data_IF_894831554007
#
_entry.id   IF_894831554007
#
_cell.length_a   1.000
_cell.length_b   1.000
_cell.length_c   1.000
_cell.angle_alpha   90.00
_cell.angle_beta   90.00
_cell.angle_gamma   90.00
#
_symmetry.space_group_name_H-M   'P 1'
#
loop_
_entity.id
_entity.type
_entity.pdbx_description
1 polymer ?
#
# COMPACT_ATOMS: atom_id res chain seq x y z
N UNK A 1 -17.55 -24.18 2.67
CA UNK A 1 -16.76 -24.23 1.78
C UNK A 1 -15.68 -23.26 2.86
N UNK A 2 -14.84 -23.73 3.49
CA UNK A 2 -13.83 -23.03 4.65
C UNK A 2 -12.00 -22.83 3.31
N UNK A 3 -12.17 -21.53 2.97
CA UNK A 3 -10.85 -21.28 2.25
C UNK A 3 -9.68 -21.72 3.30
N UNK A 4 -9.08 -22.41 2.52
CA UNK A 4 -7.46 -22.87 3.26
C UNK A 4 -6.92 -21.47 3.43
N UNK A 5 -6.52 -21.67 4.41
CA UNK A 5 -5.36 -20.46 4.84
C UNK A 5 -3.97 -20.99 3.90
N UNK A 6 -3.49 -20.00 3.68
CA UNK A 6 -2.08 -19.80 2.92
C UNK A 6 -1.09 -20.17 3.90
N UNK A 7 -0.69 -21.30 3.84
CA UNK A 7 0.56 -22.55 4.50
C UNK A 7 1.63 -21.80 5.20
N UNK A 8 0.76 -21.29 6.87
CA UNK A 8 1.55 -20.41 7.90
C UNK A 8 2.75 -20.63 7.67
N UNK A 9 3.68 -21.52 7.51
CA UNK A 9 5.42 -21.85 6.99
C UNK A 9 5.80 -21.29 6.42
N UNK A 10 5.43 -21.13 4.94
CA UNK A 10 6.70 -20.19 3.72
C UNK A 10 6.49 -18.81 4.23
N UNK A 11 5.56 -18.03 4.65
CA UNK A 11 5.11 -17.10 4.98
C UNK A 11 6.04 -16.55 6.46
N UNK A 12 6.21 -17.77 7.43
CA UNK A 12 6.86 -17.34 8.61
C UNK A 12 8.25 -17.41 8.46
N UNK A 13 8.59 -18.44 7.23
CA UNK A 13 10.25 -18.23 7.15
C UNK A 13 10.67 -17.02 6.60
N UNK A 14 9.85 -16.38 5.24
CA UNK A 14 10.31 -15.25 4.66
C UNK A 14 10.26 -14.32 5.77
N UNK A 15 9.39 -13.88 6.38
CA UNK A 15 9.43 -12.70 7.70
C UNK A 15 10.60 -13.05 8.35
N UNK A 16 10.91 -14.49 8.29
CA UNK A 16 12.39 -14.20 9.36
C UNK A 16 13.38 -13.15 8.68
N UNK A 17 13.65 -13.13 7.31
CA UNK A 17 14.52 -12.21 6.69
C UNK A 17 14.11 -10.77 6.67
N UNK A 18 12.78 -10.07 7.44
CA UNK A 18 12.53 -8.56 7.37
C UNK A 18 13.34 -8.67 8.58
N UNK A 19 13.86 -6.92 8.19
CA UNK A 19 14.58 -6.46 9.25
C UNK A 19 13.71 -5.35 10.04
N UNK A 20 13.99 -5.57 11.10
CA UNK A 20 13.10 -4.44 12.28
C UNK A 20 12.54 -3.88 12.30
N UNK A 21 13.62 -2.46 11.80
CA UNK A 21 13.03 -1.04 11.27
C UNK A 21 11.61 -1.24 9.87
N UNK A 22 11.42 -2.47 9.25
CA UNK A 22 10.34 -2.27 8.41
C UNK A 22 8.74 -2.53 8.54
N UNK A 23 9.05 -3.47 10.43
CA UNK A 23 7.46 -3.74 10.77
C UNK A 23 7.05 -2.78 11.73
N UNK A 24 6.92 -1.59 11.15
CA UNK A 24 5.93 -0.73 11.12
C UNK A 24 5.28 0.00 10.58
N UNK A 25 5.50 -0.06 9.10
CA UNK A 25 4.70 0.42 7.83
C UNK A 25 4.44 -0.97 6.76
N UNK A 26 3.35 -0.95 7.01
CA UNK A 26 2.44 -2.26 6.47
C UNK A 26 3.13 -2.61 4.59
N UNK A 27 3.17 -0.99 4.00
CA UNK A 27 3.77 -1.44 2.64
C UNK A 27 5.36 -1.43 2.30
N UNK A 28 6.12 -0.87 3.42
CA UNK A 28 6.97 -1.39 3.54
C UNK A 28 7.56 -2.76 3.66
N UNK A 29 6.85 -3.50 5.00
CA UNK A 29 6.55 -5.20 5.23
C UNK A 29 6.49 -5.73 3.74
N UNK A 30 5.16 -5.35 3.15
CA UNK A 30 4.64 -5.52 2.05
C UNK A 30 6.31 -5.85 0.52
N UNK A 31 6.70 -4.48 0.30
CA UNK A 31 7.38 -4.53 -0.48
C UNK A 31 9.13 -5.58 0.17
N UNK A 32 9.48 -5.48 0.95
CA UNK A 32 10.21 -6.23 1.71
C UNK A 32 10.23 -8.18 1.53
N UNK A 33 8.77 -8.34 1.67
CA UNK A 33 8.45 -9.83 1.35
C UNK A 33 8.76 -10.15 -0.09
N UNK A 34 8.22 -8.91 -1.21
CA UNK A 34 8.27 -9.46 -2.37
C UNK A 34 9.27 -9.27 -2.89
N UNK A 35 10.48 -8.42 -2.51
CA UNK A 35 11.70 -8.63 -3.08
C UNK A 35 12.52 -9.69 -2.15
N UNK A 36 12.17 -10.46 -1.53
CA UNK A 36 12.79 -11.64 -0.84
C UNK A 36 12.45 -12.99 -1.93
N UNK A 37 10.61 -12.69 -1.68
CA UNK A 37 10.60 -13.33 -2.70
C UNK A 37 11.33 -13.71 -4.16
N UNK A 38 11.21 -12.59 -4.68
CA UNK A 38 11.78 -12.51 -6.21
C UNK A 38 13.22 -12.46 -5.89
N UNK A 39 14.10 -12.18 -4.98
CA UNK A 39 15.18 -13.08 -4.69
C UNK A 39 15.92 -14.82 -4.77
N UNK A 40 14.55 -15.15 -4.12
CA UNK A 40 15.10 -16.67 -3.57
C UNK A 40 14.55 -17.73 -5.32
N UNK A 41 13.22 -16.81 -5.43
CA UNK A 41 12.35 -17.84 -6.76
C UNK A 41 13.31 -17.52 -8.17
N UNK A 42 13.44 -16.02 -8.57
CA UNK A 42 14.70 -15.44 -9.39
C UNK A 42 15.94 -16.20 -9.49
N UNK A 43 16.41 -16.13 -8.07
CA UNK A 43 18.00 -16.61 -8.20
C UNK A 43 17.74 -18.43 -8.39
N UNK A 44 16.81 -19.23 -7.66
CA UNK A 44 16.94 -20.75 -7.90
C UNK A 44 16.48 -21.14 -9.35
N UNK A 45 15.84 -20.33 -9.91
CA UNK A 45 15.53 -20.09 -11.20
C UNK A 45 16.54 -20.23 -12.39
N UNK A 46 17.10 -18.78 -12.01
CA UNK A 46 18.58 -18.50 -12.95
C UNK A 46 19.43 -19.50 -12.68
N UNK A 47 19.21 -20.29 -11.39
CA UNK A 47 20.38 -21.43 -11.61
C UNK A 47 19.94 -22.73 -11.90
N UNK A 48 18.61 -22.87 -12.17
CA UNK A 48 17.78 -24.01 -12.79
C UNK A 48 17.92 -24.12 -14.49
N UNK A 49 17.96 -23.02 -14.92
CA UNK A 49 17.95 -22.41 -16.09
C UNK A 49 19.76 -22.31 -16.73
N UNK A 50 20.75 -21.85 -15.85
CA UNK A 50 21.74 -22.03 -16.16
C UNK A 50 22.22 -23.46 -16.42
N UNK A 51 21.81 -24.72 -15.64
CA UNK A 51 22.06 -25.99 -16.04
C UNK A 51 21.42 -26.67 -17.30
N UNK A 52 20.46 -25.49 -18.09
CA UNK A 52 20.26 -25.96 -19.33
C UNK A 52 21.00 -25.10 -20.59
N UNK A 53 21.55 -24.23 -20.16
CA UNK A 53 22.83 -23.61 -20.78
C UNK A 53 23.91 -24.75 -20.88
N UNK A 54 24.81 -25.24 -19.79
CA UNK A 54 25.71 -25.93 -19.33
C UNK A 54 25.48 -27.17 -20.33
N UNK A 55 24.42 -27.46 -20.29
CA UNK A 55 23.73 -28.86 -21.05
C UNK A 55 23.77 -28.33 -22.98
N UNK A 56 23.82 -27.69 -23.32
CA UNK A 56 23.84 -27.06 -24.54
C UNK A 56 25.64 -26.62 -24.85
N UNK A 57 26.21 -26.97 -23.93
CA UNK A 57 27.42 -26.50 -24.01
C UNK A 57 28.03 -25.24 -23.90
N UNK A 58 27.08 -24.11 -23.87
CA UNK A 58 27.37 -22.61 -23.57
C UNK A 58 27.60 -22.10 -22.76
N UNK A 59 28.97 -22.44 -22.45
CA UNK A 59 29.29 -22.40 -21.08
C UNK A 59 29.13 -20.98 -20.00
N UNK A 60 29.88 -19.95 -20.98
CA UNK A 60 29.74 -18.20 -20.79
C UNK A 60 28.46 -18.08 -20.65
N UNK A 61 26.99 -18.50 -21.42
CA UNK A 61 25.71 -17.84 -20.93
C UNK A 61 25.24 -19.02 -19.38
N UNK A 62 25.49 -20.08 -19.20
CA UNK A 62 25.50 -20.78 -18.38
C UNK A 62 26.13 -20.33 -16.94
N UNK A 63 27.35 -19.67 -16.80
CA UNK A 63 28.44 -18.85 -15.76
C UNK A 63 27.58 -17.69 -15.89
N UNK A 64 27.17 -16.77 -16.80
CA UNK A 64 26.50 -15.36 -16.23
C UNK A 64 25.49 -15.32 -15.67
N UNK A 65 24.39 -16.80 -15.93
CA UNK A 65 22.94 -16.47 -15.80
C UNK A 65 23.38 -17.33 -14.13
N UNK A 66 24.39 -18.57 -13.85
CA UNK A 66 24.65 -18.80 -12.56
C UNK A 66 24.78 -18.12 -11.59
N UNK A 67 25.86 -17.08 -11.93
CA UNK A 67 26.69 -16.19 -10.88
C UNK A 67 25.67 -15.18 -10.49
N UNK A 68 24.56 -14.88 -11.20
CA UNK A 68 23.77 -13.76 -11.18
C UNK A 68 22.38 -14.31 -10.39
N UNK A 69 21.92 -15.94 -10.55
CA UNK A 69 21.54 -16.39 -9.61
C UNK A 69 21.63 -16.56 -7.75
N UNK A 70 22.89 -16.98 -8.29
CA UNK A 70 23.83 -17.37 -7.02
C UNK A 70 23.88 -15.14 -6.19
N UNK A 71 23.81 -14.46 -6.52
CA UNK A 71 23.64 -13.00 -6.21
C UNK A 71 22.23 -12.79 -5.90
N UNK A 72 21.50 -13.17 -6.55
CA UNK A 72 19.91 -12.60 -5.90
C UNK A 72 19.69 -13.59 -5.35
N UNK A 73 19.97 -14.67 -4.70
CA UNK A 73 19.58 -15.64 -3.58
C UNK A 73 20.13 -14.74 -2.53
N UNK A 74 20.67 -13.62 -2.31
CA UNK A 74 21.32 -12.98 -1.48
C UNK A 74 21.21 -11.91 -0.88
N UNK A 75 19.54 -11.27 -1.89
CA UNK A 75 18.54 -10.10 -1.44
C UNK A 75 18.68 -10.47 0.00
N UNK A 76 17.31 -11.45 0.44
CA UNK A 76 17.34 -11.69 1.72
C UNK A 76 17.94 -11.58 3.02
N UNK A 77 19.42 -11.79 2.25
CA UNK A 77 20.50 -11.30 3.91
C UNK A 77 20.39 -9.80 3.26
N UNK A 78 20.97 -9.32 2.55
CA UNK A 78 20.83 -7.76 2.05
C UNK A 78 19.55 -7.02 2.83
N UNK A 79 18.54 -7.65 2.85
CA UNK A 79 17.27 -7.29 3.42
C UNK A 79 17.48 -6.95 4.84
N UNK A 80 17.83 -7.98 5.36
CA UNK A 80 17.65 -8.49 6.91
C UNK A 80 19.00 -7.92 7.15
N UNK A 81 20.26 -7.63 6.64
CA UNK A 81 21.44 -7.03 7.30
C UNK A 81 21.11 -5.30 7.18
N UNK A 82 20.49 -4.62 6.18
CA UNK A 82 20.34 -3.41 6.00
C UNK A 82 19.34 -2.62 6.26
N UNK A 83 18.12 -3.52 5.61
CA UNK A 83 17.07 -2.42 6.01
C UNK A 83 16.16 -1.59 5.35
N UNK A 84 17.09 -1.31 3.93
CA UNK A 84 17.02 -0.60 3.09
C UNK A 84 16.49 -1.35 1.89
N UNK A 85 15.09 -1.11 1.54
CA UNK A 85 14.55 -1.35 0.56
C UNK A 85 14.73 -1.03 -0.64
N UNK A 86 15.15 0.08 -0.78
CA UNK A 86 15.50 0.80 -2.47
C UNK A 86 17.00 0.78 -2.61
N UNK A 87 17.95 0.30 -1.79
CA UNK A 87 19.33 -0.54 -2.09
C UNK A 87 18.94 -1.57 -2.53
N UNK A 88 18.49 -3.01 -1.96
CA UNK A 88 18.31 -4.45 -2.06
C UNK A 88 17.32 -4.05 -3.68
N UNK A 89 16.73 -3.07 -3.89
CA UNK A 89 16.10 -3.13 -5.55
C UNK A 89 16.68 -2.57 -6.62
N UNK A 90 17.77 -2.09 -5.84
CA UNK A 90 19.28 -1.60 -6.95
C UNK A 90 19.59 -2.37 -7.52
N UNK A 91 20.24 -3.19 -6.45
CA UNK A 91 21.23 -4.48 -6.51
C UNK A 91 20.09 -5.90 -7.23
N UNK A 92 19.28 -5.60 -7.30
CA UNK A 92 18.29 -6.69 -7.66
C UNK A 92 18.07 -6.05 -9.86
N UNK A 93 17.94 -4.59 -9.71
CA UNK A 93 18.14 -4.19 -11.13
C UNK A 93 19.69 -4.14 -11.58
N UNK A 94 20.47 -4.09 -11.14
CA UNK A 94 21.70 -4.06 -11.36
C UNK A 94 22.30 -5.54 -11.86
N UNK A 95 21.96 -6.73 -11.25
CA UNK A 95 22.34 -7.80 -11.31
C UNK A 95 21.72 -8.20 -13.21
N UNK A 96 19.87 -8.06 -12.71
CA UNK A 96 19.36 -8.39 -14.22
C UNK A 96 20.20 -7.81 -15.41
N UNK A 97 20.38 -6.32 -15.03
CA UNK A 97 20.60 -5.61 -16.12
C UNK A 97 21.96 -6.43 -16.63
N UNK A 98 23.21 -6.63 -15.52
CA UNK A 98 24.40 -7.38 -16.04
C UNK A 98 24.56 -8.47 -16.43
N UNK A 99 23.13 -9.56 -16.11
CA UNK A 99 23.31 -10.58 -16.81
C UNK A 99 22.45 -10.67 -18.16
N UNK A 100 21.70 -10.02 -18.17
CA UNK A 100 21.20 -10.02 -19.78
C UNK A 100 21.95 -9.40 -20.42
N UNK A 101 22.41 -8.02 -19.99
CA UNK A 101 23.53 -6.93 -21.27
C UNK A 101 24.59 -8.46 -21.67
N UNK A 102 25.15 -9.05 -20.71
CA UNK A 102 26.34 -9.85 -20.91
C UNK A 102 25.84 -11.13 -21.75
N UNK A 103 24.65 -11.92 -21.74
CA UNK A 103 24.20 -12.79 -22.18
C UNK A 103 23.97 -12.22 -24.09
N UNK A 104 23.76 -10.72 -23.97
CA UNK A 104 23.49 -9.89 -25.29
C UNK A 104 25.08 -10.48 -25.64
N UNK A 105 25.82 -10.15 -25.12
CA UNK A 105 27.63 -10.35 -25.21
C UNK A 105 28.05 -11.10 -26.19
N UNK A 106 27.55 -12.33 -25.32
CA UNK A 106 27.94 -13.64 -25.74
C UNK A 106 26.69 -14.54 -26.76
N UNK A 107 25.67 -14.00 -26.76
CA UNK A 107 24.79 -14.74 -27.65
C UNK A 107 24.30 -14.06 -29.25
N UNK A 108 25.00 -13.22 -29.29
CA UNK A 108 25.39 -12.43 -30.92
C UNK A 108 24.40 -10.91 -31.11
N UNK A 109 24.65 -10.14 -30.12
CA UNK A 109 24.08 -9.01 -29.65
C UNK A 109 22.29 -8.77 -29.12
N UNK A 110 22.40 -7.83 -29.99
CA UNK A 110 20.22 -7.79 -30.19
C UNK A 110 19.70 -8.57 -30.74
N UNK A 111 20.34 -9.34 -31.59
CA UNK A 111 19.67 -10.93 -32.39
C UNK A 111 19.10 -11.72 -31.11
N UNK A 112 20.38 -12.06 -30.62
CA UNK A 112 19.84 -13.13 -29.77
C UNK A 112 18.82 -12.77 -28.66
N UNK A 113 18.37 -14.00 -28.09
CA UNK A 113 17.54 -14.10 -27.09
C UNK A 113 17.00 -13.45 -25.99
N UNK A 114 18.46 -13.20 -25.45
CA UNK A 114 18.46 -12.43 -24.18
C UNK A 114 17.62 -10.60 -24.25
N UNK A 115 17.85 -10.17 -25.50
CA UNK A 115 17.50 -9.23 -25.82
C UNK A 115 16.18 -8.50 -25.27
N UNK A 116 15.17 -9.49 -24.95
CA UNK A 116 13.65 -9.03 -24.61
C UNK A 116 13.66 -9.46 -23.22
N UNK A 117 14.28 -9.76 -22.46
CA UNK A 117 14.46 -9.88 -21.07
C UNK A 117 14.67 -8.15 -20.35
N UNK A 118 15.84 -7.40 -21.36
CA UNK A 118 16.06 -6.27 -20.43
C UNK A 118 14.66 -5.15 -20.40
N UNK A 119 13.66 -5.65 -21.22
CA UNK A 119 12.14 -5.14 -20.93
C UNK A 119 11.41 -5.86 -19.88
N UNK A 120 11.71 -6.51 -19.23
CA UNK A 120 11.17 -7.01 -18.74
C UNK A 120 11.55 -5.98 -16.89
N UNK A 121 12.93 -5.89 -17.02
CA UNK A 121 13.48 -4.76 -15.79
C UNK A 121 13.00 -3.58 -15.11
N UNK A 122 12.01 -3.05 -15.99
CA UNK A 122 11.34 -2.14 -15.75
C UNK A 122 10.26 -2.52 -15.19
N UNK A 123 9.49 -3.80 -15.14
CA UNK A 123 8.33 -4.07 -14.98
C UNK A 123 8.53 -4.69 -13.48
N UNK A 124 10.01 -5.80 -13.64
CA UNK A 124 10.54 -5.71 -11.92
C UNK A 124 10.66 -4.39 -11.34
N UNK A 125 11.13 -3.31 -11.83
CA UNK A 125 11.70 -2.32 -10.75
C UNK A 125 10.53 -1.46 -10.50
N UNK A 126 9.22 -1.49 -11.37
CA UNK A 126 7.77 -0.93 -10.86
C UNK A 126 7.28 -1.69 -9.68
N UNK A 127 7.52 -3.05 -9.27
CA UNK A 127 6.70 -3.96 -8.74
C UNK A 127 7.79 -4.03 -7.41
N UNK A 128 9.06 -4.07 -7.49
CA UNK A 128 9.59 -3.98 -6.50
C UNK A 128 10.07 -2.70 -5.43
N UNK A 129 10.26 -1.69 -6.73
CA UNK A 129 11.02 -0.35 -6.23
C UNK A 129 9.11 0.38 -6.78
N UNK A 130 9.82 2.03 -6.03
CA UNK A 130 8.75 3.09 -6.13
C UNK A 130 9.21 3.69 -7.66
N UNK A 131 8.41 4.67 -8.33
CA UNK A 131 8.18 5.15 -10.12
C UNK A 131 9.80 5.35 -10.27
N UNK A 132 10.13 6.61 -9.00
CA UNK A 132 11.14 6.78 -9.84
C UNK A 132 12.74 6.32 -9.79
N UNK A 133 13.08 5.49 -9.12
CA UNK A 133 14.52 4.19 -9.40
C UNK A 133 13.86 3.24 -10.33
N UNK A 134 12.26 2.96 -10.72
CA UNK A 134 11.64 2.34 -12.10
C UNK A 134 12.19 3.05 -13.24
N UNK A 135 11.96 4.48 -13.53
CA UNK A 135 12.30 5.13 -14.73
C UNK A 135 13.99 5.37 -14.73
N UNK A 136 14.86 5.44 -13.85
CA UNK A 136 15.95 5.48 -13.69
C UNK A 136 16.43 3.73 -14.52
N UNK A 137 15.95 2.40 -14.25
CA UNK A 137 16.34 1.52 -14.55
C UNK A 137 15.47 1.42 -15.99
N UNK A 138 14.83 1.62 -16.36
CA UNK A 138 13.64 1.76 -17.72
C UNK A 138 15.00 2.99 -18.76
N UNK A 139 15.54 4.12 -18.31
CA UNK A 139 16.27 4.51 -18.89
C UNK A 139 17.81 3.57 -18.93
N UNK A 140 18.30 3.05 -18.33
CA UNK A 140 19.67 2.30 -18.34
C UNK A 140 19.21 0.71 -19.24
N UNK A 141 18.23 0.56 -18.93
CA UNK A 141 17.79 -0.52 -20.11
C UNK A 141 17.78 -0.08 -21.58
N UNK A 142 17.07 1.19 -22.00
CA UNK A 142 17.43 1.68 -23.30
C UNK A 142 18.63 2.38 -23.47
N UNK A 143 19.46 2.75 -22.43
CA UNK A 143 20.99 2.95 -22.71
C UNK A 143 21.46 1.79 -22.92
N UNK A 144 21.38 0.70 -22.57
CA UNK A 144 21.97 -0.82 -22.99
C UNK A 144 21.62 -1.20 -23.94
N UNK A 145 20.39 -0.91 -24.32
CA UNK A 145 19.74 -1.96 -25.99
C UNK A 145 20.19 -0.21 -27.06
N UNK A 146 20.57 0.71 -27.24
CA UNK A 146 20.77 1.86 -27.96
C UNK A 146 22.39 1.27 -28.26
N UNK A 147 23.08 1.28 -26.83
CA UNK A 147 24.93 0.58 -26.75
C UNK A 147 25.12 -0.25 -27.98
N UNK A 148 24.45 -1.37 -27.48
CA UNK A 148 24.56 -2.68 -28.49
C UNK A 148 24.22 -2.37 -30.12
N UNK A 149 22.92 -1.87 -30.12
CA UNK A 149 22.62 -1.31 -32.02
C UNK A 149 23.36 -0.64 -32.53
N UNK A 150 24.15 0.78 -31.10
CA UNK A 150 25.41 1.21 -32.06
C UNK A 150 26.66 0.58 -32.49
N UNK A 151 27.40 -0.39 -30.87
CA UNK A 151 28.10 -1.14 -31.47
C UNK A 151 27.71 -2.03 -32.96
N UNK A 152 26.58 -3.02 -32.97
CA UNK A 152 26.49 -3.20 -34.34
C UNK A 152 26.32 -2.80 -35.77
N UNK A 153 26.26 -1.23 -35.48
CA UNK A 153 26.04 -0.42 -36.29
C UNK A 153 27.58 -0.29 -36.90
N UNK A 154 28.45 0.14 -36.15
CA UNK A 154 29.98 -0.07 -36.00
C UNK A 154 30.74 -1.26 -36.62
N UNK A 155 29.50 -2.14 -37.16
CA UNK A 155 30.15 -3.63 -37.36
C UNK A 155 30.86 -4.56 -36.58
N UNK A 156 31.03 -4.13 -35.23
CA UNK A 156 31.53 -4.81 -34.32
C UNK A 156 30.27 -6.01 -33.77
N UNK A 157 30.89 -7.12 -34.39
CA UNK A 157 29.84 -8.55 -34.21
C UNK A 157 30.41 -9.08 -32.58
N UNK A 158 29.53 -9.25 -31.73
CA UNK A 158 28.94 -9.86 -30.70
C UNK A 158 29.53 -11.59 -30.64
N UNK A 159 30.28 -11.89 -29.65
CA UNK A 159 30.50 -13.66 -29.43
C UNK A 159 29.25 -14.71 -29.34
N UNK A 160 29.31 -15.32 -30.49
CA UNK A 160 28.05 -16.39 -30.75
C UNK A 160 28.93 -17.58 -29.70
N UNK A 161 28.69 -17.92 -28.46
CA UNK A 161 29.46 -18.74 -28.12
C UNK A 161 28.73 -20.64 -27.65
N UNK A 162 27.74 -20.56 -28.62
CA UNK A 162 26.99 -21.95 -28.85
C UNK A 162 27.14 -22.12 -30.03
N UNK A 163 26.48 -23.44 -30.45
CA UNK A 163 26.61 -24.36 -31.29
C UNK A 163 25.08 -23.57 -32.01
N UNK A 164 25.29 -23.25 -33.62
CA UNK A 164 24.07 -22.63 -34.23
C UNK A 164 23.46 -23.77 -34.34
N UNK A 165 23.35 -24.76 -34.50
CA UNK A 165 22.68 -25.74 -34.39
C UNK A 165 21.20 -25.98 -32.62
N UNK A 166 22.09 -25.57 -31.93
CA UNK A 166 20.97 -25.45 -31.12
C UNK A 166 20.40 -24.02 -30.42
N UNK A 167 20.60 -22.89 -31.19
CA UNK A 167 20.05 -21.70 -31.84
C UNK A 167 18.69 -21.31 -31.40
N UNK A 168 17.97 -22.42 -32.12
CA UNK A 168 16.38 -22.04 -32.53
C UNK A 168 15.81 -23.50 -30.54
N UNK A 169 16.75 -23.79 -30.57
CA UNK A 169 16.37 -24.48 -29.08
C UNK A 169 16.24 -22.99 -28.16
N UNK A 170 17.43 -22.37 -27.49
CA UNK A 170 18.01 -21.47 -26.83
C UNK A 170 16.73 -20.16 -26.81
N UNK A 171 16.08 -20.05 -28.01
CA UNK A 171 15.27 -19.09 -28.56
C UNK A 171 13.90 -19.41 -28.04
N UNK A 172 13.24 -20.68 -28.38
CA UNK A 172 12.71 -21.00 -27.64
C UNK A 172 12.62 -21.45 -26.11
N UNK A 173 13.55 -21.70 -25.65
CA UNK A 173 13.69 -21.78 -24.22
C UNK A 173 13.48 -20.51 -23.30
N UNK A 174 14.35 -19.50 -23.97
CA UNK A 174 14.28 -18.01 -23.78
C UNK A 174 12.62 -17.52 -23.60
N UNK A 175 12.40 -17.65 -24.61
CA UNK A 175 10.55 -17.11 -24.93
C UNK A 175 9.81 -17.54 -24.21
N UNK A 176 9.58 -18.88 -24.21
CA UNK A 176 9.06 -19.73 -22.98
C UNK A 176 8.85 -19.03 -21.62
N UNK A 177 10.23 -18.84 -21.50
CA UNK A 177 10.86 -18.53 -19.90
C UNK A 177 9.84 -17.03 -19.88
N UNK A 178 10.46 -16.19 -20.63
CA UNK A 178 10.19 -15.10 -20.88
C UNK A 178 8.43 -14.84 -20.63
N UNK A 179 7.56 -15.75 -21.55
CA UNK A 179 6.28 -15.89 -21.62
C UNK A 179 5.46 -15.95 -19.91
N UNK A 180 6.67 -17.18 -19.49
CA UNK A 180 5.92 -17.76 -17.61
C UNK A 180 6.52 -16.57 -16.99
N UNK A 181 7.82 -16.05 -16.90
CA UNK A 181 8.13 -14.85 -16.09
C UNK A 181 6.79 -13.58 -16.12
N UNK A 182 6.61 -13.31 -17.69
CA UNK A 182 5.82 -11.89 -17.57
C UNK A 182 4.40 -12.39 -16.57
N UNK A 183 3.73 -13.82 -17.21
CA UNK A 183 2.94 -14.17 -16.68
C UNK A 183 2.66 -14.30 -15.01
N UNK A 184 3.97 -14.56 -14.64
CA UNK A 184 3.91 -14.80 -12.98
C UNK A 184 3.88 -13.40 -12.67
N UNK A 185 4.58 -12.18 -12.87
CA UNK A 185 4.68 -10.98 -12.70
C UNK A 185 2.82 -10.40 -12.67
N UNK A 186 2.24 -10.55 -13.72
CA UNK A 186 0.95 -10.64 -14.76
C UNK A 186 -0.01 -10.77 -13.06
N UNK A 187 0.36 -12.17 -12.61
CA UNK A 187 -0.22 -12.74 -11.53
C UNK A 187 0.11 -12.38 -10.11
N UNK A 188 0.91 -11.75 -9.78
CA UNK A 188 2.07 -10.77 -8.53
C UNK A 188 1.13 -9.76 -8.34
N UNK A 189 0.97 -8.96 -9.53
CA UNK A 189 -0.09 -7.63 -9.73
C UNK A 189 -1.01 -8.07 -9.56
N UNK A 190 -2.24 -8.79 -10.24
CA UNK A 190 -3.18 -9.30 -9.81
C UNK A 190 -4.10 -9.42 -8.02
N UNK A 191 -2.67 -10.31 -7.94
CA UNK A 191 -2.94 -10.67 -6.16
C UNK A 191 -2.89 -9.56 -5.15
N UNK A 192 -1.53 -8.50 -5.98
CA UNK A 192 -1.71 -7.80 -4.90
C UNK A 192 -2.91 -6.26 -5.37
N UNK A 193 -3.48 -6.19 -6.15
CA UNK A 193 -4.53 -5.62 -6.71
C UNK A 193 -5.50 -5.98 -6.06
N UNK A 194 -6.18 -7.14 -5.47
CA UNK A 194 -7.07 -7.85 -5.06
C UNK A 194 -7.02 -8.00 -3.97
N UNK A 195 -5.54 -7.62 -2.73
CA UNK A 195 -5.24 -7.27 -1.59
C UNK A 195 -5.56 -6.10 -1.16
N UNK A 196 -5.23 -5.10 -2.51
CA UNK A 196 -5.09 -3.87 -2.03
C UNK A 196 -7.00 -3.11 -1.80
N UNK A 197 -7.38 -3.61 -2.71
CA UNK A 197 -8.99 -3.53 -3.19
C UNK A 197 -9.85 -4.15 -1.70
N UNK A 198 -9.88 -5.07 -1.39
CA UNK A 198 -10.25 -5.70 -0.12
C UNK A 198 -9.89 -4.63 1.13
N UNK A 199 -8.70 -4.25 1.36
CA UNK A 199 -8.12 -3.99 2.41
C UNK A 199 -8.64 -1.78 2.31
N UNK A 200 -9.16 -1.64 0.89
CA UNK A 200 -10.00 -0.57 0.53
C UNK A 200 -11.20 -0.31 1.56
N UNK A 201 -12.09 -1.55 0.67
CA UNK A 201 -13.60 -1.90 1.10
C UNK A 201 -13.78 -2.27 2.84
N UNK A 202 -12.81 -2.93 2.85
CA UNK A 202 -13.18 -2.73 5.25
C UNK A 202 -12.78 -1.31 5.37
N UNK A 203 -11.88 -0.91 4.94
CA UNK A 203 -11.65 0.50 5.32
C UNK A 203 -13.19 1.47 5.13
N UNK A 204 -13.64 1.48 4.06
CA UNK A 204 -14.63 2.02 3.57
C UNK A 204 -15.95 1.62 4.72
N UNK A 205 -15.88 0.28 4.94
CA UNK A 205 -16.85 -0.19 5.30
C UNK A 205 -16.89 0.35 6.96
N UNK A 206 -15.81 0.37 7.60
CA UNK A 206 -15.57 0.90 8.77
C UNK A 206 -15.91 2.84 9.09
N UNK A 207 -15.58 3.16 8.15
CA UNK A 207 -15.89 4.78 7.94
C UNK A 207 -17.14 4.97 7.52
N UNK A 208 -17.96 3.86 7.07
CA UNK A 208 -19.88 3.87 6.94
C UNK A 208 -20.31 3.79 8.40
N UNK A 209 -19.62 3.04 8.75
CA UNK A 209 -20.46 2.42 10.10
C UNK A 209 -19.82 3.99 11.35
N UNK A 210 -18.73 4.05 11.32
CA UNK A 210 -18.61 5.34 12.33
C UNK A 210 -19.23 6.38 11.63
N UNK A 211 -19.10 7.10 10.36
CA UNK A 211 -20.09 8.46 10.06
C UNK A 211 -21.72 7.78 10.54
N UNK A 212 -22.56 7.03 10.45
CA UNK A 212 -23.33 6.43 10.73
C UNK A 212 -24.19 6.71 12.39
N UNK A 213 -22.85 6.22 13.40
CA UNK A 213 -22.61 6.33 14.74
C UNK A 213 -22.71 8.33 14.72
N UNK A 214 -21.99 8.50 13.98
CA UNK A 214 -21.42 9.64 14.13
C UNK A 214 -22.65 10.61 14.33
N UNK A 215 -23.72 10.63 12.85
CA UNK A 215 -24.33 10.84 12.67
C UNK A 215 -25.99 10.81 13.40
N UNK A 216 -26.42 9.38 14.06
CA UNK A 216 -27.04 8.95 15.54
C UNK A 216 -26.64 10.06 16.84
N UNK A 217 -25.57 10.38 16.85
CA UNK A 217 -25.37 10.56 18.14
C UNK A 217 -25.65 12.00 18.25
N UNK A 218 -25.28 12.78 16.07
CA UNK A 218 -25.81 14.32 16.44
C UNK A 218 -27.08 14.16 16.15
N UNK A 219 -27.77 13.22 15.76
CA UNK A 219 -29.64 13.69 15.98
C UNK A 219 -29.65 13.69 17.29
N UNK A 220 -29.20 12.68 18.35
CA UNK A 220 -29.72 12.82 19.91
C UNK A 220 -29.02 14.17 20.57
N UNK A 221 -27.81 14.56 20.00
CA UNK A 221 -27.86 15.87 20.59
C UNK A 221 -28.21 17.14 19.95
N UNK A 222 -29.05 17.07 18.99
CA UNK A 222 -30.06 18.27 18.40
C UNK A 222 -31.50 18.03 19.18
N UNK A 223 -32.21 16.45 19.31
CA UNK A 223 -33.15 16.39 19.85
C UNK A 223 -33.12 16.70 21.43
N UNK A 224 -31.98 16.19 22.44
CA UNK A 224 -31.66 17.06 23.70
C UNK A 224 -31.46 18.64 23.69
N UNK A 225 -30.95 19.36 22.49
CA UNK A 225 -31.23 20.39 22.88
C UNK A 225 -32.00 21.24 22.79
N UNK A 226 -32.96 20.89 21.43
CA UNK A 226 -34.11 21.51 21.18
C UNK A 226 -35.49 21.09 22.14
N UNK A 227 -35.24 19.72 23.17
CA UNK A 227 -35.92 19.42 24.39
C UNK A 227 -35.47 21.12 25.74
N UNK A 228 -34.47 20.97 25.60
CA UNK A 228 -33.79 21.98 26.62
C UNK A 228 -34.56 23.39 26.42
N UNK A 229 -34.48 23.65 24.48
CA UNK A 229 -34.91 24.70 24.32
C UNK A 229 -36.16 25.23 24.24
N UNK A 230 -37.77 23.86 24.26
CA UNK A 230 -38.68 23.81 24.20
C UNK A 230 -38.65 24.11 26.22
N UNK A 231 -38.56 23.44 26.49
CA UNK A 231 -38.54 23.10 28.30
C UNK A 231 -37.88 24.74 29.02
N UNK A 232 -37.33 25.46 28.73
CA UNK A 232 -36.83 26.53 28.94
C UNK A 232 -37.81 27.52 28.41
N UNK A 233 -38.29 27.59 27.13
CA UNK A 233 -39.43 28.69 26.28
C UNK A 233 -40.60 28.82 27.18
N UNK A 234 -41.08 27.98 27.80
CA UNK A 234 -42.11 28.05 29.09
C UNK A 234 -41.89 28.33 30.03
N UNK A 235 -40.93 28.24 31.10
CA UNK A 235 -40.86 29.04 32.25
C UNK A 235 -40.80 30.66 31.76
N UNK A 236 -39.87 31.04 30.59
CA UNK A 236 -39.71 32.25 30.23
C UNK A 236 -40.98 32.98 29.66
N UNK A 237 -41.77 31.80 28.76
CA UNK A 237 -43.21 32.92 28.69
C UNK A 237 -43.53 32.86 30.00
N UNK A 238 -44.13 32.35 31.01
CA UNK A 238 -44.47 32.65 32.45
C UNK A 238 -43.89 33.80 33.06
N UNK A 239 -42.55 33.62 32.84
CA UNK A 239 -42.02 35.51 33.57
C UNK A 239 -42.55 36.41 32.67
N UNK A 240 -41.98 36.39 31.32
CA UNK A 240 -43.33 37.34 30.72
C UNK A 240 -44.37 37.77 31.19
N UNK A 241 -44.96 36.84 31.12
CA UNK A 241 -46.84 37.11 31.14
C UNK A 241 -47.13 37.51 32.44
N UNK A 242 -46.43 37.36 33.49
CA UNK A 242 -46.30 37.83 34.95
C UNK A 242 -45.91 39.04 35.10
N UNK A 243 -44.62 39.51 34.01
CA UNK A 243 -44.23 41.04 34.23
C UNK A 243 -44.60 41.51 33.15
N UNK A 244 -45.97 41.40 31.98
CA UNK A 244 -46.61 42.31 31.42
C UNK A 244 -48.13 42.41 32.54
N UNK A 245 -48.62 41.19 33.21
CA UNK A 245 -49.62 42.03 34.26
C UNK A 245 -49.32 42.53 35.22
N UNK A 246 -48.07 42.64 35.84
CA UNK A 246 -48.03 43.53 36.45
C UNK A 246 -47.59 45.40 35.98
N UNK A 247 -47.26 45.30 34.76
CA UNK A 247 -46.81 46.38 34.03
C UNK A 247 -48.16 47.17 33.97
N UNK A 248 -49.09 45.95 33.44
CA UNK A 248 -50.20 46.86 32.59
C UNK A 248 -51.32 47.26 34.48
N UNK A 249 -51.12 46.72 35.50
CA UNK A 249 -52.11 46.87 36.54
C UNK A 249 -51.80 48.68 37.27
N UNK A 250 -53.11 48.92 37.08
CA UNK A 250 -53.59 50.39 37.94
C UNK A 250 -53.56 50.67 39.30
N UNK A 251 -52.75 50.82 40.06
CA UNK A 251 -52.91 51.17 41.04
C UNK A 251 -52.98 49.67 42.39
N UNK A 252 -51.78 49.15 41.85
CA UNK A 252 -51.78 47.57 42.84
C UNK A 252 -51.68 47.51 44.17
N UNK A 253 -52.30 46.66 44.86
CA UNK A 253 -52.11 46.60 46.01
C UNK A 253 -50.78 45.67 46.20
N UNK A 254 -50.37 45.51 47.50
CA UNK A 254 -48.46 45.48 48.11
C UNK A 254 -48.69 43.43 47.38
N UNK A 255 -49.87 42.97 48.13
CA UNK A 255 -50.29 41.44 47.73
C UNK A 255 -50.07 41.26 46.60
N UNK A 256 -50.99 41.81 45.40
CA UNK A 256 -51.01 41.34 44.05
C UNK A 256 -49.42 41.51 43.36
N UNK A 257 -48.91 42.78 43.93
CA UNK A 257 -47.19 43.10 43.30
C UNK A 257 -46.46 41.54 43.85
N UNK A 258 -46.34 40.93 45.03
CA UNK A 258 -46.08 39.86 45.81
C UNK A 258 -46.36 38.72 45.24
N UNK A 259 -47.75 38.75 44.84
CA UNK A 259 -48.01 37.29 44.25
C UNK A 259 -47.45 36.94 42.53
N UNK A 260 -47.41 38.00 41.75
CA UNK A 260 -46.53 37.81 40.48
C UNK A 260 -45.48 37.52 40.82
N UNK A 261 -44.50 38.90 41.49
CA UNK A 261 -43.88 38.22 41.54
C UNK A 261 -42.95 37.42 42.44
N UNK A 262 -44.06 36.38 43.22
CA UNK A 262 -43.28 35.18 43.54
C UNK A 262 -43.80 33.89 42.21
N UNK A 263 -44.29 34.19 41.17
CA UNK A 263 -44.07 33.05 40.15
C UNK A 263 -43.45 33.70 38.61
N UNK A 264 -42.90 34.87 39.37
CA UNK A 264 -41.91 35.29 38.29
C UNK A 264 -40.46 34.80 39.13
N UNK A 265 -39.82 34.53 40.35
CA UNK A 265 -38.95 34.32 41.18
C UNK A 265 -38.98 32.60 40.94
N UNK A 266 -40.46 31.99 40.53
CA UNK A 266 -40.57 30.78 41.35
C UNK A 266 -40.21 30.31 39.66
N UNK A 267 -40.84 30.71 38.69
CA UNK A 267 -40.08 30.04 37.08
C UNK A 267 -39.09 30.51 36.89
N UNK A 268 -38.51 31.54 37.26
CA UNK A 268 -36.71 31.82 37.52
C UNK A 268 -36.08 31.07 37.69
N UNK A 269 -35.90 30.41 39.16
CA UNK A 269 -35.37 29.62 39.60
C UNK A 269 -35.97 28.04 39.10
N UNK A 270 -37.26 27.78 38.63
CA UNK A 270 -37.50 26.14 37.48
C UNK A 270 -36.18 26.44 36.34
N UNK A 271 -36.04 27.63 35.61
CA UNK A 271 -34.94 27.86 34.24
C UNK A 271 -33.50 27.45 34.86
N UNK A 272 -33.27 27.67 36.21
CA UNK A 272 -31.77 27.77 36.64
C UNK A 272 -31.34 25.93 36.59
N UNK A 273 -32.90 25.22 37.30
CA UNK A 273 -32.64 24.04 37.70
C UNK A 273 -32.28 22.96 36.38
N UNK A 274 -32.90 23.95 35.14
CA UNK A 274 -32.88 23.02 33.64
C UNK A 274 -31.75 23.31 33.00
N UNK A 275 -31.07 24.84 33.39
CA UNK A 275 -29.24 24.75 32.99
C UNK A 275 -28.28 23.94 34.08
N UNK A 276 -28.72 24.07 35.22
CA UNK A 276 -28.26 23.58 35.91
C UNK A 276 -28.22 21.20 35.26
N UNK A 277 -28.92 20.77 35.18
CA UNK A 277 -29.25 19.30 35.03
C UNK A 277 -28.84 19.51 33.67
N UNK A 278 -28.76 20.33 32.67
CA UNK A 278 -27.97 20.56 31.17
C UNK A 278 -26.07 20.37 31.85
N UNK A 279 -25.95 21.43 32.19
CA UNK A 279 -24.63 21.65 32.24
C UNK A 279 -24.07 19.99 33.43
N UNK A 280 -25.19 19.72 34.22
CA UNK A 280 -24.50 18.39 35.17
C UNK A 280 -24.02 17.29 34.29
N UNK A 281 -24.76 17.07 32.97
CA UNK A 281 -24.52 15.90 31.83
C UNK A 281 -23.49 15.99 31.26
N UNK A 282 -22.84 17.23 31.16
CA UNK A 282 -21.04 17.61 30.45
C UNK A 282 -20.37 17.60 31.57
N UNK A 283 -20.44 17.34 32.98
CA UNK A 283 -19.39 16.94 33.68
C UNK A 283 -18.78 15.74 33.97
N UNK A 284 -20.01 15.12 33.63
CA UNK A 284 -19.80 13.30 33.37
C UNK A 284 -19.14 12.51 32.29
N UNK A 285 -19.28 13.75 30.98
CA UNK A 285 -18.01 13.49 29.94
C UNK A 285 -16.52 13.97 29.52
N UNK A 286 -16.39 14.72 30.94
CA UNK A 286 -15.09 15.23 30.73
C UNK A 286 -14.15 14.07 31.47
#
# INVERSE_FOLDING_TARGET
>A
MSNPAPSKSFTTVLDGFLHGSLKGDDESIRRGRLQIRFGVLGGAMAIAYSAFFFFLQHYWGGAIVATSGLVLMQLPWIIRLTGNLDFSGHVYGAVLVLCFAGMCAVGGGLQGSANAWLAAIPVCALLLMSLRPALVWTGICFVTIVSFAVLELNGQGFLKTFDPSTESSIEAASQIGLILFLTFIGLLFEQSRIEAFERLKVSNEKLVEANGELTDLNRQKNEFLNIAAHDLKNPLSIICGYADLLRDLESPTLEQIRTQASEILRSGNHMLDIIRNILDVRAIED
#
